data_IF_894113423107
#
_entry.id   IF_894113423107
#
_cell.length_a   1.000
_cell.length_b   1.000
_cell.length_c   1.000
_cell.angle_alpha   90.00
_cell.angle_beta   90.00
_cell.angle_gamma   90.00
#
_symmetry.space_group_name_H-M   'P 1'
#
loop_
_entity.id
_entity.type
_entity.pdbx_description
1 polymer ?
#
# COMPACT_ATOMS: atom_id res chain seq x y z
N UNK A 1 -5.88 -17.07 16.20
CA UNK A 1 -4.82 -15.62 16.27
C UNK A 1 -4.29 -15.92 17.09
N UNK A 2 -2.79 -15.47 16.99
CA UNK A 2 -2.20 -15.15 18.08
C UNK A 2 -2.54 -13.79 18.58
N UNK A 3 -3.42 -13.50 19.39
CA UNK A 3 -3.09 -11.76 20.37
C UNK A 3 -1.92 -10.50 20.13
N UNK A 4 -2.17 -9.79 20.83
CA UNK A 4 -1.23 -8.62 20.68
C UNK A 4 0.02 -9.09 22.01
N UNK A 5 -0.66 -9.67 23.22
CA UNK A 5 0.12 -10.17 24.26
C UNK A 5 0.98 -11.34 23.97
N UNK A 6 0.68 -11.73 23.33
CA UNK A 6 1.86 -13.47 22.99
C UNK A 6 2.37 -13.00 21.94
N UNK A 7 2.28 -12.10 21.57
CA UNK A 7 3.32 -10.71 20.40
C UNK A 7 4.33 -10.18 21.41
N UNK A 8 3.42 -9.80 22.30
CA UNK A 8 4.19 -8.86 23.20
C UNK A 8 5.20 -9.71 24.28
N UNK A 9 4.92 -11.11 24.47
CA UNK A 9 5.60 -11.74 25.10
C UNK A 9 6.88 -12.23 24.64
N UNK A 10 7.11 -12.55 23.14
CA UNK A 10 8.47 -12.40 22.59
C UNK A 10 9.61 -11.41 22.81
N UNK A 11 8.45 -10.22 23.65
CA UNK A 11 9.81 -9.17 23.48
C UNK A 11 9.68 -8.37 22.36
N UNK A 12 9.63 -8.17 21.17
CA UNK A 12 10.27 -8.10 20.06
C UNK A 12 10.51 -6.27 19.90
N UNK A 13 11.72 -6.54 19.59
CA UNK A 13 11.70 -4.60 18.77
C UNK A 13 10.88 -4.20 17.78
N UNK A 14 10.53 -5.05 16.66
CA UNK A 14 9.54 -4.71 15.85
C UNK A 14 9.02 -5.54 15.31
N UNK A 15 7.62 -5.48 14.95
CA UNK A 15 6.56 -6.95 14.93
C UNK A 15 6.14 -5.64 12.77
N UNK A 16 6.57 -7.33 12.16
CA UNK A 16 5.74 -7.09 10.65
C UNK A 16 4.47 -7.18 10.48
N UNK A 17 3.65 -6.38 10.21
CA UNK A 17 2.20 -6.67 9.92
C UNK A 17 2.23 -7.37 8.36
N UNK A 18 1.94 -8.22 8.44
CA UNK A 18 1.56 -8.90 6.40
C UNK A 18 0.00 -9.85 6.82
N UNK A 19 -0.55 -9.78 7.33
CA UNK A 19 -1.70 -10.21 7.81
C UNK A 19 -3.15 -9.86 6.99
N UNK A 20 -3.30 -8.74 7.65
CA UNK A 20 -4.66 -8.40 6.78
C UNK A 20 -4.79 -6.67 7.54
N UNK A 21 -6.54 -6.11 7.02
CA UNK A 21 -6.68 -4.54 7.21
C UNK A 21 -6.89 -5.13 8.56
N UNK A 22 -7.44 -6.10 9.08
CA UNK A 22 -8.33 -6.30 10.56
C UNK A 22 -6.85 -6.44 11.81
N UNK A 23 -6.09 -7.67 11.13
CA UNK A 23 -4.85 -7.45 12.12
C UNK A 23 -4.57 -6.06 12.20
N UNK A 24 -4.22 -5.21 11.47
CA UNK A 24 -3.44 -3.61 11.58
C UNK A 24 -4.74 -2.96 12.65
N UNK A 25 -6.10 -3.42 12.20
CA UNK A 25 -7.15 -2.57 13.10
C UNK A 25 -7.06 -2.97 14.96
N UNK A 26 -6.91 -4.57 14.65
CA UNK A 26 -6.90 -5.21 15.90
C UNK A 26 -5.65 -4.69 17.09
N UNK A 27 -4.21 -4.91 15.99
CA UNK A 27 -3.49 -5.14 16.78
C UNK A 27 -2.30 -3.38 16.79
N UNK A 28 -2.60 -3.12 16.05
CA UNK A 28 -1.44 -1.57 15.50
C UNK A 28 -1.12 -0.68 16.91
N UNK A 29 -2.81 -0.61 17.50
CA UNK A 29 -2.52 0.57 18.53
C UNK A 29 -1.82 0.11 19.82
N UNK A 30 -2.07 -1.10 19.78
CA UNK A 30 -1.37 -1.87 21.23
C UNK A 30 -0.36 -2.10 21.08
N UNK A 31 0.39 -2.92 19.92
CA UNK A 31 1.79 -2.65 19.84
C UNK A 31 2.92 -1.25 20.00
N UNK A 32 2.11 -0.49 19.22
CA UNK A 32 2.74 1.05 19.44
C UNK A 32 2.66 1.34 20.58
N UNK A 33 1.62 1.16 21.46
CA UNK A 33 1.55 1.53 22.76
C UNK A 33 2.40 0.96 23.97
N UNK A 34 2.93 -0.39 23.52
CA UNK A 34 3.78 -1.30 24.39
C UNK A 34 5.24 -0.95 24.25
N UNK A 35 5.47 0.46 23.18
CA UNK A 35 7.07 0.82 22.47
C UNK A 35 7.41 -0.22 22.20
N UNK A 36 6.80 -0.96 20.63
CA UNK A 36 7.04 -2.02 19.91
C UNK A 36 6.79 -1.20 18.26
N UNK A 37 8.04 -1.28 17.47
CA UNK A 37 7.94 -0.93 16.15
C UNK A 37 6.92 -1.55 15.30
N UNK A 38 6.08 -0.96 14.70
CA UNK A 38 5.46 -2.01 13.75
C UNK A 38 5.43 -1.52 12.29
N UNK A 39 6.11 -2.44 11.36
CA UNK A 39 6.08 -2.60 9.49
C UNK A 39 4.53 -2.88 9.51
N UNK A 40 3.92 -2.22 8.67
CA UNK A 40 2.40 -2.79 8.11
C UNK A 40 2.35 -2.20 6.60
N UNK A 41 1.97 -3.93 6.07
CA UNK A 41 1.88 -4.03 4.38
C UNK A 41 0.56 -4.03 4.28
N UNK A 42 -0.46 -4.22 5.32
CA UNK A 42 -1.93 -3.96 5.28
C UNK A 42 -2.39 -2.40 4.94
N UNK A 43 -1.35 -1.49 4.13
CA UNK A 43 -1.25 -0.12 4.75
C UNK A 43 -3.05 0.05 4.10
N UNK A 44 -3.86 -0.57 3.40
CA UNK A 44 -5.43 0.16 3.32
C UNK A 44 -6.53 0.12 4.55
N UNK A 45 -5.61 -0.09 5.41
CA UNK A 45 -6.38 -0.23 6.89
C UNK A 45 -6.28 1.19 7.36
N UNK A 46 -5.46 1.92 6.87
CA UNK A 46 -5.06 3.48 7.88
C UNK A 46 -5.43 4.56 6.69
N UNK A 47 -6.71 3.93 5.68
CA UNK A 47 -7.56 5.17 4.58
C UNK A 47 -8.47 5.64 6.28
N UNK A 48 -8.71 4.89 7.08
CA UNK A 48 -9.50 5.09 8.40
C UNK A 48 -8.77 5.98 9.07
N UNK A 49 -8.82 7.48 8.81
CA UNK A 49 -8.25 8.83 9.44
C UNK A 49 -8.58 8.41 11.43
N UNK A 50 -9.38 7.98 11.70
CA UNK A 50 -9.27 7.59 13.27
C UNK A 50 -8.31 6.69 13.48
N UNK A 51 -8.05 5.36 13.00
CA UNK A 51 -7.10 4.42 13.28
C UNK A 51 -5.54 5.36 13.01
N UNK A 52 -5.84 5.77 11.78
CA UNK A 52 -4.15 6.60 11.30
C UNK A 52 -3.74 7.31 12.19
N UNK A 53 -4.93 8.31 12.38
CA UNK A 53 -4.31 9.33 13.49
C UNK A 53 -4.03 8.82 15.06
N UNK A 54 -4.84 7.56 15.73
CA UNK A 54 -5.16 7.20 16.69
C UNK A 54 -3.20 6.40 16.74
N UNK A 55 -2.87 5.46 15.62
CA UNK A 55 -1.55 5.26 15.64
C UNK A 55 -0.71 5.97 15.41
N UNK A 56 -0.70 7.18 14.30
CA UNK A 56 0.47 8.09 14.53
C UNK A 56 1.34 8.97 16.02
N UNK A 57 -0.21 9.19 16.38
CA UNK A 57 0.15 9.63 18.03
C UNK A 57 0.34 8.69 18.55
N UNK A 58 0.16 7.73 19.11
CA UNK A 58 0.96 6.53 19.76
C UNK A 58 1.95 6.21 19.18
N UNK A 59 2.83 5.92 18.30
CA UNK A 59 3.88 6.26 18.29
C UNK A 59 4.19 7.18 18.37
N UNK A 60 3.70 8.56 18.11
CA UNK A 60 4.71 9.48 18.80
C UNK A 60 5.05 9.39 20.26
N UNK A 61 4.27 9.30 21.17
CA UNK A 61 4.01 9.08 22.51
C UNK A 61 5.52 8.23 23.18
N UNK A 62 5.45 6.85 22.50
CA UNK A 62 5.92 5.55 22.82
C UNK A 62 7.42 5.87 22.12
N UNK A 63 7.84 6.44 21.50
CA UNK A 63 8.78 6.66 20.80
C UNK A 63 9.10 5.04 19.78
N UNK A 64 8.09 4.57 19.09
CA UNK A 64 7.33 3.42 18.68
C UNK A 64 7.92 3.77 17.58
N UNK A 65 8.32 3.27 16.24
CA UNK A 65 8.26 3.29 14.63
C UNK A 65 6.94 2.95 14.14
N UNK A 66 6.31 3.68 13.84
CA UNK A 66 5.12 3.09 12.51
C UNK A 66 5.73 3.59 11.14
N UNK A 67 6.04 1.90 10.40
CA UNK A 67 6.65 2.19 9.26
C UNK A 67 5.76 1.72 7.71
N UNK A 68 5.49 2.22 7.06
CA UNK A 68 4.91 1.76 6.41
C UNK A 68 5.63 1.81 4.94
N UNK A 69 6.21 0.66 4.15
CA UNK A 69 7.00 0.17 3.38
C UNK A 69 6.36 0.87 2.17
N UNK A 70 7.42 0.67 0.57
CA UNK A 70 6.72 1.32 -0.20
C UNK A 70 5.70 -0.23 -0.84
N UNK A 71 5.97 -1.11 -0.97
CA UNK A 71 5.26 -2.64 -1.07
C UNK A 71 5.81 -2.43 -2.34
N UNK A 72 4.66 -2.69 -3.53
CA UNK A 72 5.19 -3.03 -4.91
C UNK A 72 5.13 -2.01 -5.70
N UNK A 73 5.00 -0.84 -5.24
CA UNK A 73 5.98 -0.05 -5.85
C UNK A 73 7.24 1.06 -5.72
N UNK A 74 7.55 1.89 -6.02
CA UNK A 74 8.61 2.79 -6.19
C UNK A 74 8.78 4.71 -6.08
N UNK A 75 9.49 5.62 -6.18
CA UNK A 75 9.49 6.63 -6.89
C UNK A 75 9.25 7.82 -5.22
N UNK A 76 8.68 7.01 -4.07
CA UNK A 76 8.21 7.44 -2.56
C UNK A 76 9.06 8.97 -2.19
N UNK A 77 10.25 8.74 -2.67
CA UNK A 77 10.95 9.25 -2.28
C UNK A 77 11.00 10.89 -3.70
N UNK A 78 11.13 10.47 -4.62
CA UNK A 78 10.52 11.39 -5.86
C UNK A 78 9.43 12.25 -5.68
N UNK A 79 8.14 11.15 -5.28
CA UNK A 79 6.71 12.16 -4.61
C UNK A 79 7.11 12.53 -3.35
N UNK A 80 7.77 12.66 -2.05
CA UNK A 80 7.70 13.36 -1.44
C UNK A 80 8.64 14.79 -1.65
N UNK A 81 9.70 14.57 -2.48
CA UNK A 81 10.07 15.53 -2.83
C UNK A 81 9.73 16.80 -3.79
N UNK A 82 8.56 16.37 -4.81
CA UNK A 82 7.92 16.83 -5.48
C UNK A 82 6.57 17.96 -4.49
N UNK A 83 6.24 17.23 -3.35
CA UNK A 83 5.18 17.39 -2.39
C UNK A 83 5.86 18.68 -1.62
N UNK A 84 7.10 18.65 -1.54
CA UNK A 84 7.90 19.56 -0.56
C UNK A 84 8.09 20.94 -1.89
N UNK A 85 7.75 20.85 -3.10
CA UNK A 85 7.99 21.98 -3.81
C UNK A 85 6.30 22.21 -4.63
N UNK A 86 5.18 21.49 -4.42
CA UNK A 86 4.10 21.74 -4.52
C UNK A 86 3.59 20.94 -5.65
N UNK A 87 2.81 19.81 -5.00
CA UNK A 87 2.29 19.39 -6.30
C UNK A 87 0.54 19.40 -6.99
N UNK A 88 0.39 19.61 -8.29
CA UNK A 88 -0.77 19.93 -8.91
C UNK A 88 -1.78 17.96 -8.82
N UNK A 89 -0.99 17.09 -9.21
CA UNK A 89 -1.88 16.21 -9.45
C UNK A 89 -0.81 14.80 -9.18
N UNK A 90 -1.15 13.93 -8.42
CA UNK A 90 -0.68 12.57 -8.19
C UNK A 90 -1.84 11.51 -8.50
N UNK A 91 -1.22 10.62 -9.58
CA UNK A 91 -2.42 9.94 -9.85
C UNK A 91 -1.39 7.95 -10.17
N UNK A 92 -2.54 7.22 -9.78
CA UNK A 92 -1.79 5.67 -9.86
C UNK A 92 -2.71 4.91 -10.69
N UNK A 93 -2.45 4.38 -11.86
CA UNK A 93 -3.00 3.13 -12.68
C UNK A 93 -2.51 1.50 -12.36
N UNK A 94 -3.57 1.17 -11.84
CA UNK A 94 -3.07 -0.63 -11.21
C UNK A 94 -3.84 -1.15 -12.04
N UNK A 95 -2.95 -1.85 -12.83
CA UNK A 95 -3.46 -2.92 -13.63
C UNK A 95 -3.05 -4.23 -13.88
N UNK A 96 -4.24 -5.35 -13.83
CA UNK A 96 -3.17 -6.53 -13.55
C UNK A 96 -3.72 -7.65 -14.94
N UNK A 97 -3.75 -8.93 -14.64
CA UNK A 97 -4.26 -9.67 -15.69
C UNK A 97 -6.12 -10.19 -15.20
N UNK A 98 -6.75 -10.81 -15.58
CA UNK A 98 -8.08 -10.57 -15.26
C UNK A 98 -8.48 -11.64 -14.56
N UNK A 99 -7.18 -12.70 -13.95
CA UNK A 99 -7.09 -13.61 -12.44
C UNK A 99 -7.02 -13.14 -11.31
N UNK A 100 -5.93 -11.69 -11.66
CA UNK A 100 -5.78 -11.09 -10.29
C UNK A 100 -7.16 -10.48 -9.69
N UNK A 101 -8.15 -10.17 -10.45
CA UNK A 101 -9.26 -9.98 -9.64
C UNK A 101 -10.57 -10.29 -9.49
N UNK A 102 -10.31 -11.84 -10.02
CA UNK A 102 -11.77 -12.52 -9.61
C UNK A 102 -11.58 -13.07 -7.92
N UNK A 103 -12.75 -13.48 -7.17
CA UNK A 103 -13.14 -13.09 -6.04
C UNK A 103 -13.33 -11.93 -4.98
N UNK A 104 -13.37 -10.49 -5.89
CA UNK A 104 -13.36 -9.91 -5.03
C UNK A 104 -15.18 -9.16 -5.00
N UNK A 105 -15.63 -9.03 -3.70
CA UNK A 105 -17.45 -8.83 -4.55
C UNK A 105 -17.48 -7.55 -5.04
N UNK A 106 -16.79 -6.36 -4.72
CA UNK A 106 -17.03 -5.35 -6.04
C UNK A 106 -16.59 -5.66 -7.16
N UNK A 107 -15.98 -6.40 -7.58
CA UNK A 107 -15.64 -6.84 -8.85
C UNK A 107 -16.54 -8.09 -9.56
N UNK A 108 -16.97 -8.28 -8.51
CA UNK A 108 -18.14 -9.02 -9.02
C UNK A 108 -19.54 -8.71 -9.13
N UNK A 109 -19.29 -7.69 -8.36
CA UNK A 109 -21.00 -6.90 -8.30
C UNK A 109 -21.05 -6.20 -9.41
N UNK A 110 -19.74 -5.80 -10.31
CA UNK A 110 -20.07 -4.86 -11.64
C UNK A 110 -20.49 -5.72 -12.72
N UNK A 111 -20.44 -7.29 -12.33
CA UNK A 111 -21.21 -8.03 -13.39
C UNK A 111 -20.06 -8.63 -14.81
N UNK A 112 -19.19 -8.35 -15.08
CA UNK A 112 -18.12 -8.45 -16.16
C UNK A 112 -17.69 -9.36 -16.11
N UNK A 113 -17.87 -10.48 -17.56
CA UNK A 113 -16.99 -11.56 -17.37
C UNK A 113 -15.34 -11.69 -17.46
N UNK A 114 -14.52 -11.72 -16.52
CA UNK A 114 -13.23 -11.42 -16.20
C UNK A 114 -12.62 -12.78 -17.75
N UNK A 115 -13.13 -13.93 -17.54
CA UNK A 115 -12.58 -14.58 -18.84
C UNK A 115 -12.36 -14.36 -20.22
N UNK A 116 -13.79 -14.06 -20.54
CA UNK A 116 -13.78 -13.69 -21.79
C UNK A 116 -13.36 -11.68 -22.39
N UNK A 117 -12.68 -11.39 -21.42
CA UNK A 117 -12.19 -10.09 -21.81
C UNK A 117 -11.24 -9.56 -22.54
N UNK A 118 -12.19 -9.07 -23.77
CA UNK A 118 -11.04 -8.96 -24.90
C UNK A 118 -10.56 -7.74 -25.24
N UNK A 119 -10.45 -6.68 -24.52
CA UNK A 119 -9.55 -5.52 -24.34
C UNK A 119 -9.76 -4.99 -22.58
N UNK A 120 -8.76 -4.25 -21.98
CA UNK A 120 -8.78 -3.56 -21.50
C UNK A 120 -10.24 -2.92 -20.25
N UNK A 121 -10.41 -3.48 -19.37
CA UNK A 121 -11.63 -3.22 -18.81
C UNK A 121 -11.36 -2.19 -17.40
N UNK A 122 -11.72 -0.95 -17.12
CA UNK A 122 -11.76 0.13 -16.08
C UNK A 122 -12.89 -0.67 -15.01
N UNK A 123 -12.54 -1.07 -13.64
CA UNK A 123 -12.98 -1.52 -12.67
C UNK A 123 -13.32 -0.09 -11.73
N UNK A 124 -12.73 0.05 -11.37
CA UNK A 124 -12.58 1.25 -10.65
C UNK A 124 -11.98 2.86 -11.16
N UNK A 125 -12.57 3.91 -11.12
CA UNK A 125 -11.50 5.33 -11.30
C UNK A 125 -12.34 6.04 -10.44
N UNK A 126 -11.26 6.84 -9.45
CA UNK A 126 -12.13 7.80 -8.45
C UNK A 126 -10.85 8.10 -7.74
N UNK A 127 -11.00 8.99 -6.26
CA UNK A 127 -10.18 8.92 -5.42
C UNK A 127 -9.53 7.99 -4.66
N UNK A 128 -8.24 7.84 -4.23
CA UNK A 128 -7.66 6.44 -3.40
C UNK A 128 -8.50 5.84 -2.09
N UNK A 129 -9.51 7.28 -1.47
CA UNK A 129 -10.19 7.00 -0.22
C UNK A 129 -10.97 5.88 -0.52
N UNK A 130 -12.21 6.39 -1.85
CA UNK A 130 -12.94 5.39 -2.12
C UNK A 130 -12.88 4.50 -2.87
N UNK A 131 -11.74 4.03 -3.89
CA UNK A 131 -11.14 2.90 -4.32
C UNK A 131 -10.70 2.03 -3.15
N UNK A 132 -9.76 2.31 -2.41
CA UNK A 132 -8.94 1.32 -1.79
C UNK A 132 -9.66 0.29 -0.52
N UNK A 133 -10.49 0.70 -0.09
CA UNK A 133 -11.76 -0.20 0.49
C UNK A 133 -12.02 -1.41 0.04
N UNK A 134 -12.47 -1.19 -1.54
CA UNK A 134 -13.20 -2.17 -2.43
C UNK A 134 -11.94 -3.47 -3.28
N UNK A 135 -10.61 -2.72 -2.81
CA UNK A 135 -9.91 -4.08 -3.41
C UNK A 135 -9.05 -4.27 -2.31
N UNK A 136 -8.78 -5.19 -1.16
CA UNK A 136 -8.45 -5.30 -0.32
C UNK A 136 -7.11 -6.56 -0.94
N UNK A 137 -6.03 -6.07 -0.31
CA UNK A 137 -4.54 -6.97 -0.96
C UNK A 137 -4.22 -6.13 -2.33
N UNK A 138 -4.71 -5.55 -3.13
CA UNK A 138 -4.45 -5.34 -4.56
C UNK A 138 -4.23 -4.13 -4.42
N UNK A 139 -5.01 -3.01 -4.24
CA UNK A 139 -4.12 -1.77 -3.71
C UNK A 139 -4.00 -0.54 -2.67
N UNK A 140 -2.97 -1.40 -2.18
CA UNK A 140 -2.82 -1.56 -0.80
C UNK A 140 -1.52 -0.44 -1.03
N UNK A 141 -1.27 -0.28 -1.87
CA UNK A 141 0.02 0.07 -2.47
C UNK A 141 -0.55 1.90 -3.12
N UNK A 142 -1.87 2.06 -3.26
CA UNK A 142 -2.39 2.95 -3.47
C UNK A 142 -2.82 4.18 -2.08
N UNK A 143 -2.75 3.42 -1.18
CA UNK A 143 -2.39 4.09 -0.01
C UNK A 143 -1.54 4.29 0.48
N UNK A 144 -0.61 3.61 0.08
CA UNK A 144 0.85 3.98 0.51
C UNK A 144 1.60 5.28 0.14
N UNK A 145 0.70 5.55 -1.31
CA UNK A 145 0.83 6.36 -2.32
C UNK A 145 0.56 7.90 -1.57
N UNK A 146 -0.82 7.50 -0.76
CA UNK A 146 -1.85 8.53 -0.62
C UNK A 146 -0.84 9.23 0.87
N UNK A 147 -0.67 8.14 1.79
CA UNK A 147 0.11 8.48 2.95
C UNK A 147 1.60 9.20 2.61
N UNK A 148 2.44 8.59 1.61
CA UNK A 148 3.48 9.81 1.42
C UNK A 148 3.56 10.55 0.51
N UNK A 149 2.53 11.22 0.07
CA UNK A 149 1.98 12.04 -0.82
C UNK A 149 1.18 12.53 -1.06
N UNK A 150 0.04 13.35 -1.47
CA UNK A 150 -1.28 14.31 -0.93
C UNK A 150 -2.16 14.13 -0.23
N UNK A 151 -2.47 12.55 0.74
CA UNK A 151 -3.24 12.53 1.19
C UNK A 151 -4.87 11.69 -0.02
N UNK A 152 -5.53 10.38 0.90
CA UNK A 152 -6.54 9.65 0.10
C UNK A 152 -7.21 10.51 -0.70
N UNK A 153 -7.94 11.90 -0.72
CA UNK A 153 -8.96 12.22 -1.25
C UNK A 153 -8.59 12.80 -2.47
N UNK A 154 -7.29 13.44 -2.55
CA UNK A 154 -6.34 13.98 -3.62
C UNK A 154 -5.77 12.95 -4.44
N UNK A 155 -5.56 11.79 -4.08
CA UNK A 155 -4.56 10.78 -4.99
C UNK A 155 -5.57 10.05 -5.77
N UNK A 156 -5.44 10.34 -7.15
CA UNK A 156 -6.03 9.72 -8.13
C UNK A 156 -6.40 8.40 -8.13
N UNK A 157 -7.09 7.17 -7.84
CA UNK A 157 -6.71 5.83 -8.50
C UNK A 157 -7.36 4.96 -9.47
N UNK A 158 -6.77 4.24 -10.73
CA UNK A 158 -7.58 3.84 -11.62
C UNK A 158 -6.87 2.46 -11.50
N UNK A 159 -8.26 1.76 -11.47
CA UNK A 159 -8.15 -0.27 -11.19
C UNK A 159 -8.52 -0.58 -12.70
N UNK A 160 -7.47 -1.01 -13.23
CA UNK A 160 -8.19 -2.07 -14.42
C UNK A 160 -7.50 -3.82 -14.70
N UNK A 161 -9.07 -4.13 -15.14
CA UNK A 161 -8.44 -5.48 -15.76
C UNK A 161 -7.85 -5.53 -17.20
N UNK A 162 -6.54 -6.43 -17.70
CA UNK A 162 -5.84 -6.28 -18.21
C UNK A 162 -5.69 -7.38 -19.20
N UNK A 163 -6.03 -8.35 -20.14
CA UNK A 163 -5.87 -9.61 -20.54
C UNK A 163 -4.68 -9.57 -21.39
N UNK A 164 -4.16 -8.29 -21.94
CA UNK A 164 -2.63 -7.80 -22.49
C UNK A 164 -1.83 -8.28 -21.60
N UNK A 165 -2.20 -8.13 -20.56
CA UNK A 165 -1.53 -8.29 -19.31
C UNK A 165 -0.76 -9.55 -18.92
N UNK A 166 0.63 -10.01 -18.47
CA UNK A 166 0.70 -10.61 -17.48
C UNK A 166 1.76 -9.99 -16.65
N UNK A 167 2.02 -9.03 -16.59
CA UNK A 167 2.67 -8.70 -14.79
C UNK A 167 1.64 -7.54 -14.21
N UNK A 168 1.46 -7.76 -13.13
CA UNK A 168 1.00 -6.56 -12.42
C UNK A 168 1.64 -4.94 -12.44
N UNK A 169 1.20 -4.15 -13.29
CA UNK A 169 1.69 -3.12 -13.53
C UNK A 169 0.87 -1.80 -12.64
N UNK A 170 1.98 -1.25 -12.91
CA UNK A 170 1.48 0.11 -12.15
C UNK A 170 2.75 1.42 -12.37
N UNK A 171 1.37 2.33 -12.50
CA UNK A 171 2.04 3.40 -13.45
C UNK A 171 1.56 4.80 -12.26
N UNK A 172 2.39 5.31 -11.91
CA UNK A 172 2.14 6.47 -10.69
C UNK A 172 2.30 7.32 -11.89
N UNK A 173 1.75 8.28 -11.45
CA UNK A 173 2.13 10.03 -12.27
C UNK A 173 2.00 11.12 -11.35
N UNK A 174 2.81 12.05 -11.23
CA UNK A 174 3.20 13.45 -10.29
C UNK A 174 3.44 14.19 -11.40
N UNK A 175 2.81 15.49 -11.36
CA UNK A 175 3.09 16.66 -11.86
C UNK A 175 2.65 18.08 -10.88
N UNK A 176 3.45 18.87 -11.19
CA UNK A 176 3.65 19.73 -10.13
C UNK A 176 5.28 20.77 -10.45
N UNK A 177 5.27 21.76 -9.60
CA UNK A 177 6.22 23.07 -10.24
C UNK A 177 7.32 22.41 -9.99
N UNK A 178 8.10 21.07 -9.65
CA UNK A 178 8.94 20.21 -9.92
C UNK A 178 9.08 19.62 -11.26
N UNK A 179 8.43 19.32 -12.17
CA UNK A 179 8.08 19.15 -12.91
C UNK A 179 7.04 17.99 -13.09
N UNK A 180 7.43 16.66 -14.05
CA UNK A 180 7.00 15.84 -14.07
C UNK A 180 7.23 14.50 -13.87
N UNK A 181 6.89 13.59 -13.19
CA UNK A 181 7.54 12.11 -12.57
C UNK A 181 6.58 10.67 -13.37
N UNK A 182 7.27 10.12 -14.05
CA UNK A 182 6.55 8.81 -14.06
C UNK A 182 7.49 7.71 -13.66
N UNK A 183 6.45 6.88 -13.08
CA UNK A 183 7.08 5.61 -12.00
C UNK A 183 6.18 4.44 -12.83
N UNK A 184 7.31 3.70 -13.41
CA UNK A 184 6.18 2.35 -14.20
C UNK A 184 6.90 1.08 -13.17
N UNK A 185 5.95 -0.03 -12.82
CA UNK A 185 6.72 -1.41 -12.02
C UNK A 185 5.87 -2.29 -12.61
N UNK A 186 6.26 -3.35 -13.44
CA UNK A 186 6.06 -4.36 -13.79
C UNK A 186 6.78 -5.33 -13.16
N UNK A 187 5.67 -5.83 -11.85
CA UNK A 187 5.72 -6.76 -11.01
C UNK A 187 5.53 -8.63 -11.36
N UNK A 188 6.54 -9.18 -11.28
CA UNK A 188 6.00 -10.65 -10.87
C UNK A 188 5.00 -10.96 -9.74
N UNK A 189 3.95 -11.61 -9.61
CA UNK A 189 3.57 -12.07 -8.67
C UNK A 189 4.53 -12.89 -8.12
N UNK A 190 3.85 -13.08 -6.52
CA UNK A 190 4.14 -13.72 -5.80
C UNK A 190 3.80 -15.10 -5.91
N UNK A 191 4.57 -16.17 -5.86
CA UNK A 191 4.29 -17.67 -6.30
C UNK A 191 3.10 -17.97 -5.94
N UNK A 192 2.78 -18.21 -4.13
CA UNK A 192 1.90 -18.19 -2.93
C UNK A 192 0.52 -17.33 -3.30
N UNK A 193 0.43 -16.51 -4.32
CA UNK A 193 -0.36 -15.04 -4.13
C UNK A 193 -0.28 -14.10 -5.64
N UNK A 194 -0.89 -15.05 -6.22
CA UNK A 194 -1.15 -13.97 -7.03
C UNK A 194 -1.85 -12.24 -7.36
N UNK A 195 -2.39 -12.17 -6.40
CA UNK A 195 -3.05 -11.20 -6.19
C UNK A 195 -1.80 -9.74 -5.51
N UNK A 196 -0.53 -10.78 -5.10
CA UNK A 196 0.62 -9.80 -3.90
C UNK A 196 1.57 -9.48 -5.31
N UNK A 197 2.41 -8.45 -5.41
CA UNK A 197 3.46 -7.87 -6.03
C UNK A 197 4.88 -8.54 -5.15
N UNK A 198 5.45 -9.62 -5.95
CA UNK A 198 6.70 -10.39 -5.37
C UNK A 198 7.48 -9.05 -4.25
N UNK A 199 7.74 -7.99 -4.91
CA UNK A 199 8.52 -7.07 -4.45
C UNK A 199 8.19 -6.42 -3.24
N UNK A 200 6.75 -6.65 -2.87
CA UNK A 200 6.05 -6.02 -1.88
C UNK A 200 6.62 -7.27 -0.55
N UNK A 201 6.76 -8.38 -0.54
CA UNK A 201 7.40 -8.91 0.16
C UNK A 201 8.93 -8.92 0.18
N UNK A 202 9.60 -8.24 -0.56
CA UNK A 202 11.23 -7.80 -0.32
C UNK A 202 11.35 -6.66 0.24
N UNK A 203 10.24 -5.46 -0.42
CA UNK A 203 10.42 -3.96 0.59
C UNK A 203 9.64 -4.45 1.94
N UNK A 204 8.97 -5.34 2.40
CA UNK A 204 8.93 -5.70 3.55
C UNK A 204 10.39 -6.20 4.62
N UNK A 205 11.26 -7.18 3.72
CA UNK A 205 12.65 -7.65 3.71
C UNK A 205 13.59 -6.33 4.05
N UNK A 206 13.10 -5.23 3.20
CA UNK A 206 14.41 -4.27 3.02
C UNK A 206 13.92 -3.45 3.96
N UNK A 207 12.86 -3.41 4.54
CA UNK A 207 12.25 -2.50 5.86
C UNK A 207 12.50 -3.44 7.01
N UNK A 208 12.86 -4.63 7.34
CA UNK A 208 13.41 -5.11 8.18
C UNK A 208 15.13 -4.90 8.28
N UNK A 209 15.36 -4.98 7.38
CA UNK A 209 16.91 -5.01 6.84
C UNK A 209 17.49 -3.31 7.63
N UNK A 210 16.51 -2.39 7.21
CA UNK A 210 17.03 -1.20 7.47
C UNK A 210 15.98 -0.56 8.93
N UNK A 211 15.80 -1.33 9.68
CA UNK A 211 15.27 -1.26 10.94
C UNK A 211 16.63 -1.05 11.90
N UNK A 212 17.45 -0.18 13.05
CA UNK A 212 17.88 0.84 13.14
C UNK A 212 19.54 0.35 12.67
N UNK A 213 19.65 0.83 11.12
CA UNK A 213 20.50 0.99 10.13
C UNK A 213 20.70 2.74 10.04
N UNK A 214 22.01 2.32 10.70
CA UNK A 214 23.09 3.47 10.59
C UNK A 214 22.97 4.99 9.41
N UNK A 215 22.93 4.60 7.92
CA UNK A 215 23.05 4.93 6.84
C UNK A 215 21.72 4.25 6.35
N UNK A 216 21.54 5.93 5.35
CA UNK A 216 19.87 5.42 4.68
C UNK A 216 20.26 5.99 3.39
N UNK A 217 19.53 5.58 2.02
CA UNK A 217 19.36 6.37 0.62
C UNK A 217 18.42 6.36 0.12
N UNK A 218 18.21 7.16 -0.11
CA UNK A 218 16.80 7.06 -1.27
C UNK A 218 15.67 7.01 -0.98
N UNK A 219 15.13 7.17 0.60
CA UNK A 219 14.16 6.85 1.15
C UNK A 219 13.57 8.04 2.30
#
# INVERSE_FOLDING_TARGET
MVGADALLAFNPQVVLEAASHDAVRTHLVALLAAGVSVIVLSAGALVDDRLRMQAEGTAARSGALLYVPSGGIGGLDALKAACAAGVDEVSILVAKPPAAWKGIPYVEALGLDLDRLSAAATLFEGCARDGVPHFPQNVNIAAVLSLAGIGFDRTRLKVVADPGLTLNTHTIRVSGKSGRVTVVLENVPAPDNPKTAWLACYSALAAIKGFGASARYGT
#
